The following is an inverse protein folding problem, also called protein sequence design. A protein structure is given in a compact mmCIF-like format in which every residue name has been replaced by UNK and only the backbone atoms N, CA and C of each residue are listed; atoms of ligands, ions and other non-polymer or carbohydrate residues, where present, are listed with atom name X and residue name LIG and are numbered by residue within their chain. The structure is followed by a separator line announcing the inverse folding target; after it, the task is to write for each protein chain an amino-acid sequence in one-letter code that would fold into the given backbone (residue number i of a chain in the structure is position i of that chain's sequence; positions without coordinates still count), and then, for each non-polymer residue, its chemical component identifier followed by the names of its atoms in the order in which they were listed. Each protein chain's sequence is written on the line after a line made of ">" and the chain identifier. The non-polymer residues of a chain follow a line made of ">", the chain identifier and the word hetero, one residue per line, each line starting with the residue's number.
data_IF_593984514595
#
_entry.id   IF_593984514595
#
_cell.length_a   1.000
_cell.length_b   1.000
_cell.length_c   1.000
_cell.angle_alpha   90.00
_cell.angle_beta   90.00
_cell.angle_gamma   90.00
#
_symmetry.space_group_name_H-M   'P 1'
#
loop_
_entity.id
_entity.type
_entity.pdbx_description
1 polymer ?
#
# COMPACT_ATOMS: atom_id res chain seq x y z
N UNK A 1 -5.20 31.80 15.81
CA UNK A 1 -4.32 32.08 14.85
C UNK A 1 -3.43 30.78 14.50
N UNK A 2 -3.43 30.37 13.18
CA UNK A 2 -2.81 29.28 12.42
C UNK A 2 -1.60 28.97 12.79
N UNK A 3 -0.86 27.83 13.62
CA UNK A 3 0.83 27.97 13.46
C UNK A 3 1.52 27.60 12.46
N UNK A 4 3.09 28.02 12.14
CA UNK A 4 3.00 28.05 10.68
C UNK A 4 3.10 26.06 10.51
N UNK A 5 3.73 25.26 11.78
CA UNK A 5 3.42 23.85 11.51
C UNK A 5 1.77 23.69 10.68
N UNK A 6 1.37 23.93 11.40
CA UNK A 6 -0.75 24.01 10.52
C UNK A 6 -0.53 24.95 8.95
N UNK A 7 0.14 25.62 8.45
CA UNK A 7 -0.31 26.55 7.66
C UNK A 7 0.96 25.53 6.78
N UNK A 8 2.35 25.01 7.19
CA UNK A 8 2.91 23.80 6.54
C UNK A 8 1.95 22.79 6.05
N UNK A 9 1.31 22.33 7.35
CA UNK A 9 0.50 20.78 6.52
C UNK A 9 -0.46 21.14 5.67
N UNK A 10 -1.43 22.23 5.84
CA UNK A 10 -2.62 22.59 4.72
C UNK A 10 -1.59 22.89 3.33
N UNK A 11 -0.64 23.31 3.06
CA UNK A 11 -0.05 23.87 1.83
C UNK A 11 0.48 21.96 1.65
N UNK A 12 0.91 21.48 2.26
CA UNK A 12 1.24 20.15 1.58
C UNK A 12 0.03 19.43 1.16
N UNK A 13 -0.91 19.23 1.95
CA UNK A 13 -2.05 18.46 1.75
C UNK A 13 -2.54 18.75 0.61
N UNK A 14 -2.67 20.45 0.56
CA UNK A 14 -3.50 21.24 -0.93
C UNK A 14 -2.32 20.90 -1.99
N UNK A 15 -0.81 20.44 -2.01
CA UNK A 15 -0.28 20.14 -2.91
C UNK A 15 -0.96 18.42 -3.75
N UNK A 16 -1.50 18.00 -2.91
CA UNK A 16 -2.08 16.30 -3.60
C UNK A 16 -3.39 17.04 -4.53
N UNK A 17 -3.07 15.89 -5.62
CA UNK A 17 -3.99 16.13 -6.75
C UNK A 17 -4.98 14.58 -6.36
N UNK A 18 -5.75 14.83 -7.34
CA UNK A 18 -7.02 13.63 -8.02
C UNK A 18 -5.82 12.13 -7.97
N UNK A 19 -4.63 12.08 -8.57
CA UNK A 19 -4.16 11.36 -8.90
C UNK A 19 -3.38 10.83 -7.37
N UNK A 20 -3.10 11.76 -7.01
CA UNK A 20 -2.04 11.40 -5.25
C UNK A 20 -3.12 10.67 -4.43
N UNK A 21 -4.48 11.19 -4.81
CA UNK A 21 -5.82 10.47 -3.81
C UNK A 21 -6.31 9.26 -3.75
N UNK A 22 -6.09 8.85 -5.49
CA UNK A 22 -6.05 7.71 -5.93
C UNK A 22 -5.04 6.57 -5.42
N UNK A 23 -3.83 7.25 -5.60
CA UNK A 23 -2.78 6.24 -4.93
C UNK A 23 -3.35 6.28 -3.17
N UNK A 24 -3.03 7.10 -2.32
CA UNK A 24 -3.63 7.52 -0.81
C UNK A 24 -4.66 6.28 -0.65
N UNK A 25 -5.75 6.25 -1.34
CA UNK A 25 -6.90 5.40 -1.04
C UNK A 25 -6.77 4.01 -1.14
N UNK A 26 -5.20 3.95 -2.46
CA UNK A 26 -5.35 2.06 -2.46
C UNK A 26 -4.59 1.48 -1.37
N UNK A 27 -3.51 2.86 -0.97
CA UNK A 27 -2.77 2.48 -0.06
C UNK A 27 -3.19 2.12 1.60
N UNK A 28 -4.04 2.76 1.05
CA UNK A 28 -5.21 2.96 2.75
C UNK A 28 -5.67 1.35 2.69
N UNK A 29 -6.26 1.50 1.55
CA UNK A 29 -6.79 -0.54 1.56
C UNK A 29 -6.37 -1.35 1.70
N UNK A 30 -5.00 -1.39 1.08
CA UNK A 30 -4.04 -2.75 1.09
C UNK A 30 -3.27 -2.44 2.37
N UNK A 31 -3.31 -1.77 3.18
CA UNK A 31 -2.89 -1.44 4.30
C UNK A 31 -3.87 -2.38 5.60
N UNK A 32 -5.07 -1.63 5.65
CA UNK A 32 -6.15 -2.26 5.82
C UNK A 32 -6.10 -3.86 6.17
N UNK A 33 -6.25 -4.18 4.36
CA UNK A 33 -6.51 -6.12 4.48
C UNK A 33 -4.79 -6.14 5.11
N UNK A 34 -3.93 -5.65 4.81
CA UNK A 34 -2.48 -6.71 5.29
C UNK A 34 -2.94 -6.49 6.98
N UNK A 35 -3.52 -5.46 7.71
CA UNK A 35 -3.19 -5.02 9.03
C UNK A 35 -4.35 -6.02 9.80
N UNK A 36 -5.71 -6.42 8.93
CA UNK A 36 -6.59 -7.17 9.16
C UNK A 36 -6.04 -8.46 9.38
N UNK A 37 -5.82 -9.32 8.23
CA UNK A 37 -5.03 -10.33 8.04
C UNK A 37 -4.03 -10.66 9.08
N UNK A 38 -3.06 -9.93 9.02
CA UNK A 38 -1.80 -9.84 9.75
C UNK A 38 -1.85 -10.08 11.51
N UNK A 39 -2.65 -9.61 11.63
CA UNK A 39 -3.48 -9.74 13.23
C UNK A 39 -3.97 -10.96 13.64
N UNK A 40 -4.46 -11.56 12.95
CA UNK A 40 -5.15 -12.63 12.49
C UNK A 40 -4.16 -13.88 12.40
N UNK A 41 -3.36 -13.46 12.07
CA UNK A 41 -2.34 -14.59 11.81
C UNK A 41 -1.03 -15.11 12.48
N UNK A 42 -1.10 -13.47 13.57
CA UNK A 42 -0.31 -13.50 14.92
C UNK A 42 -0.48 -15.10 15.60
N UNK A 43 1.26 -15.16 16.44
CA UNK A 43 2.10 -14.44 16.14
C UNK A 43 3.35 -15.53 14.73
N UNK A 44 2.28 -15.76 13.94
CA UNK A 44 3.04 -16.40 13.21
C UNK A 44 4.27 -15.83 12.51
N UNK A 45 5.20 -16.49 11.49
CA UNK A 45 5.65 -15.29 11.08
C UNK A 45 5.21 -14.20 9.44
N UNK A 46 4.28 -15.22 8.87
CA UNK A 46 3.61 -14.79 8.33
C UNK A 46 2.71 -13.52 8.24
N UNK A 47 1.90 -13.56 9.72
CA UNK A 47 1.39 -12.38 10.32
C UNK A 47 2.13 -11.19 10.43
N UNK A 48 3.24 -11.54 11.34
CA UNK A 48 4.62 -10.38 11.49
C UNK A 48 4.55 -9.47 9.84
N UNK A 49 4.60 -10.11 9.11
CA UNK A 49 5.10 -9.75 7.67
C UNK A 49 4.09 -8.88 7.30
N UNK A 50 2.56 -9.74 7.04
CA UNK A 50 1.73 -9.05 7.36
C UNK A 50 1.20 -7.13 7.79
N UNK A 51 2.00 -7.60 9.05
CA UNK A 51 1.45 -6.41 10.10
C UNK A 51 2.43 -5.65 9.19
N UNK A 52 4.11 -5.92 9.45
CA UNK A 52 4.51 -4.94 8.68
C UNK A 52 4.62 -4.18 7.69
N UNK A 53 4.08 -5.12 6.45
CA UNK A 53 3.40 -4.80 5.10
C UNK A 53 2.23 -3.16 5.32
N UNK A 54 1.65 -3.39 6.22
CA UNK A 54 0.54 -2.76 6.26
C UNK A 54 1.06 -1.33 6.98
N UNK A 55 2.14 -1.52 8.39
CA UNK A 55 2.85 0.09 9.03
C UNK A 55 3.09 0.61 7.17
N UNK A 56 4.32 -0.49 6.60
CA UNK A 56 4.76 0.37 5.76
C UNK A 56 3.99 1.30 4.77
N UNK A 57 2.53 0.93 4.05
CA UNK A 57 1.90 1.53 3.08
C UNK A 57 1.16 2.84 4.32
N UNK A 58 0.94 2.01 5.87
CA UNK A 58 0.63 3.75 6.22
C UNK A 58 1.96 4.69 6.55
N UNK A 59 2.59 4.11 6.65
CA UNK A 59 4.26 5.04 6.83
C UNK A 59 4.43 5.57 5.25
N UNK A 60 4.25 5.39 4.34
CA UNK A 60 4.08 6.18 3.14
C UNK A 60 3.31 6.62 2.62
N UNK A 61 2.58 6.62 3.19
CA UNK A 61 0.84 7.57 3.14
C UNK A 61 1.06 9.02 4.00
N UNK A 62 1.04 8.58 4.69
CA UNK A 62 2.36 9.79 5.87
C UNK A 62 2.92 10.47 5.33
N UNK A 63 4.70 10.01 5.00
CA UNK A 63 5.16 11.00 3.88
C UNK A 63 4.95 11.79 3.14
N UNK A 64 3.88 11.27 2.18
CA UNK A 64 2.79 11.70 0.68
C UNK A 64 2.85 12.78 1.22
N UNK A 65 1.86 12.45 2.15
CA UNK A 65 0.69 13.97 3.06
C UNK A 65 1.50 14.78 3.34
N UNK A 66 2.89 14.41 4.05
CA UNK A 66 3.59 15.62 4.98
C UNK A 66 4.57 15.82 3.61
N UNK A 67 4.32 15.84 2.58
CA UNK A 67 5.53 15.96 1.87
C UNK A 67 6.88 16.16 1.56
N UNK A 68 7.21 14.72 2.20
CA UNK A 68 8.41 14.50 2.38
C UNK A 68 9.12 13.27 1.58
N UNK A 69 9.78 13.68 1.02
CA UNK A 69 10.77 12.79 -0.10
C UNK A 69 9.90 12.20 -0.87
N UNK A 70 8.69 12.56 -1.38
CA UNK A 70 7.98 11.98 -2.25
C UNK A 70 7.99 11.26 -3.63
N UNK A 71 8.86 11.15 -4.18
CA UNK A 71 9.45 11.03 -5.28
C UNK A 71 10.34 9.42 -4.85
N UNK A 72 11.33 9.38 -3.56
CA UNK A 72 11.73 8.52 -2.92
C UNK A 72 11.12 6.97 -2.72
N UNK A 73 9.62 7.44 -1.96
CA UNK A 73 8.65 6.99 -1.73
C UNK A 73 8.07 6.65 -2.94
N UNK A 74 7.77 6.95 -4.02
CA UNK A 74 7.26 6.42 -5.58
C UNK A 74 8.33 5.44 -5.76
N UNK A 75 9.36 5.74 -5.92
CA UNK A 75 10.65 4.81 -6.21
C UNK A 75 10.46 3.93 -5.37
N UNK A 76 10.68 3.86 -4.28
CA UNK A 76 10.28 2.65 -3.23
C UNK A 76 9.00 1.93 -2.79
N UNK A 77 8.40 2.60 -3.22
CA UNK A 77 6.88 1.57 -3.42
C UNK A 77 6.44 1.09 -4.47
N UNK A 78 7.40 1.20 -5.96
CA UNK A 78 6.61 0.12 -6.44
C UNK A 78 7.10 -1.11 -6.62
N UNK A 79 7.96 -1.49 -5.94
CA UNK A 79 9.43 -2.59 -5.58
C UNK A 79 8.54 -3.37 -4.79
N UNK A 80 8.25 -2.63 -3.45
CA UNK A 80 7.43 -2.94 -2.08
C UNK A 80 6.17 -3.44 -2.78
N UNK A 81 5.33 -2.71 -3.57
CA UNK A 81 4.46 -3.63 -3.56
C UNK A 81 4.09 -4.90 -4.47
N UNK A 82 4.89 -4.35 -6.02
CA UNK A 82 5.14 -5.80 -6.61
C UNK A 82 5.84 -6.90 -5.96
N UNK A 83 6.45 -6.65 -5.23
CA UNK A 83 7.38 -8.14 -4.34
C UNK A 83 5.95 -8.63 -4.04
N UNK A 84 5.11 -8.04 -3.02
CA UNK A 84 3.85 -8.36 -2.90
C UNK A 84 2.52 -9.20 -3.22
N UNK A 85 2.80 -8.78 -4.75
CA UNK A 85 1.99 -9.15 -5.88
C UNK A 85 2.67 -10.46 -6.16
N UNK A 86 4.22 -10.94 -6.50
CA UNK A 86 4.51 -11.93 -6.54
C UNK A 86 4.53 -13.15 -5.41
N UNK A 87 4.62 -12.62 -4.11
CA UNK A 87 4.45 -13.30 -3.08
C UNK A 87 3.26 -13.97 -2.79
N UNK A 88 2.35 -13.24 -3.34
CA UNK A 88 0.97 -13.74 -3.08
C UNK A 88 0.50 -14.63 -3.91
N UNK A 89 0.67 -14.31 -5.25
CA UNK A 89 0.91 -15.45 -6.07
C UNK A 89 1.61 -16.52 -6.04
N UNK A 90 2.54 -16.41 -5.99
CA UNK A 90 3.40 -17.37 -5.31
C UNK A 90 3.14 -18.63 -4.30
N UNK A 91 2.81 -18.00 -3.40
CA UNK A 91 1.98 -18.82 -1.89
C UNK A 91 0.85 -19.34 -1.82
N UNK A 92 -0.16 -18.63 -3.00
CA UNK A 92 -1.30 -19.07 -2.98
C UNK A 92 -1.21 -20.35 -4.13
N UNK A 93 -0.71 -19.48 -5.47
CA UNK A 93 -1.23 -20.69 -6.63
C UNK A 93 -0.40 -21.37 -7.16
N UNK A 94 1.16 -21.46 -6.00
CA UNK A 94 2.29 -22.73 -6.52
C UNK A 94 2.73 -23.08 -5.30
N UNK A 95 2.57 -22.78 -4.49
CA UNK A 95 3.19 -22.94 -3.02
C UNK A 95 1.80 -24.35 -2.55
N UNK A 96 0.46 -23.77 -2.12
CA UNK A 96 -0.21 -23.97 -1.56
C UNK A 96 -1.13 -24.95 -2.88
N UNK A 97 -1.10 -24.90 -3.78
CA UNK A 97 -1.19 -25.63 -4.89
C UNK A 97 -2.94 -24.70 -5.48
N UNK A 98 -3.47 -23.46 -5.12
CA UNK A 98 -4.45 -23.03 -5.51
C UNK A 98 -4.79 -23.06 -6.45
N UNK A 99 -6.00 -23.05 -7.04
CA UNK A 99 -6.70 -22.75 -8.78
C UNK A 99 -6.48 -21.30 -8.73
N UNK A 100 -6.03 -20.64 -10.37
CA UNK A 100 -5.98 -19.44 -10.42
C UNK A 100 -7.22 -19.51 -11.77
N UNK A 101 -8.22 -18.45 -11.76
CA UNK A 101 -8.17 -17.26 -10.74
C UNK A 101 -9.68 -17.82 -10.01
N UNK A 102 -9.96 -19.08 -10.04
CA UNK A 102 -11.38 -20.02 -9.32
C UNK A 102 -11.19 -19.30 -7.77
N UNK A 103 -9.88 -19.86 -7.35
CA UNK A 103 -9.45 -19.68 -5.77
C UNK A 103 -9.37 -18.52 -4.67
N UNK A 104 -9.39 -17.28 -5.51
CA UNK A 104 -8.76 -15.94 -5.35
C UNK A 104 -10.06 -15.59 -4.34
N UNK A 105 -9.68 -15.59 -2.56
CA UNK A 105 -10.51 -14.81 -2.33
C UNK A 105 -10.80 -13.26 -1.95
N UNK A 106 -12.45 -13.04 -1.98
CA UNK A 106 -12.49 -11.46 -1.70
C UNK A 106 -11.18 -10.17 -1.32
N UNK A 107 -10.77 -10.61 -0.06
CA UNK A 107 -9.82 -9.92 0.24
C UNK A 107 -8.42 -9.52 -0.60
N UNK A 108 -7.84 -10.95 -0.46
CA UNK A 108 -7.10 -10.99 -1.70
C UNK A 108 -7.29 -10.29 -3.13
N UNK A 109 -8.84 -10.38 -3.74
CA UNK A 109 -8.95 -9.83 -4.67
C UNK A 109 -9.16 -7.96 -4.83
N UNK A 110 -9.18 -7.52 -3.59
CA UNK A 110 -9.46 -6.13 -3.18
C UNK A 110 -8.05 -5.48 -2.92
N UNK A 111 -7.54 -6.27 -2.08
CA UNK A 111 -6.15 -5.66 -2.09
C UNK A 111 -5.08 -5.83 -3.38
N UNK A 112 -5.40 -7.17 -4.21
CA UNK A 112 -4.87 -6.94 -5.59
C UNK A 112 -5.08 -5.73 -6.68
N UNK A 113 -6.27 -5.81 -6.66
CA UNK A 113 -6.59 -4.57 -7.49
C UNK A 113 -6.29 -3.08 -6.80
N UNK A 114 -6.58 -3.22 -5.65
CA UNK A 114 -5.40 -1.92 -4.98
C UNK A 114 -4.05 -1.71 -4.83
N UNK A 115 -3.49 -2.94 -4.99
CA UNK A 115 -1.94 -2.61 -4.95
C UNK A 115 -1.42 -2.43 -7.27
N UNK A 116 -2.37 -3.16 -7.76
CA UNK A 116 -2.10 -2.84 -9.36
C UNK A 116 -2.15 -1.19 -9.48
N UNK A 117 -3.92 -0.81 -9.00
CA UNK A 117 -4.04 0.66 -9.17
C UNK A 117 -2.71 1.13 -8.59
N UNK A 118 -2.61 1.23 -7.51
CA UNK A 118 -1.24 1.92 -6.66
C UNK A 118 -0.18 2.28 -7.74
N UNK A 119 0.37 0.85 -8.22
CA UNK A 119 1.57 0.76 -9.24
C UNK A 119 1.23 1.46 -10.49
N UNK A 120 0.25 1.89 -11.08
CA UNK A 120 -0.18 2.30 -11.40
C UNK A 120 -0.25 4.07 -11.21
N UNK A 121 -0.54 4.25 -10.57
CA UNK A 121 0.02 5.41 -9.87
C UNK A 121 0.86 6.39 -9.93
N UNK A 122 1.74 5.17 -8.97
CA UNK A 122 2.94 5.21 -8.69
C UNK A 122 4.34 5.69 -9.52
N UNK A 123 4.28 4.99 -11.28
CA UNK A 123 4.57 4.67 -11.81
C UNK A 123 4.54 6.73 -12.38
N UNK A 124 3.36 6.68 -13.18
CA UNK A 124 2.69 8.10 -13.42
C UNK A 124 3.24 9.31 -12.68
N UNK A 125 2.95 9.47 -11.30
CA UNK A 125 3.73 10.14 -10.50
C UNK A 125 5.09 10.21 -10.46
N UNK A 126 5.90 9.19 -10.78
CA UNK A 126 7.05 9.31 -10.67
C UNK A 126 8.24 9.66 -11.74
N UNK A 127 7.35 9.08 -13.26
CA UNK A 127 7.96 9.55 -14.67
C UNK A 127 7.88 11.54 -14.64
#
# INVERSE_FOLDING_TARGET
>A
MATSETQGLMSDVASLDSLHWVGIVAALVSAAVHLLLGVRMLPSGMGISFVLAGLGFLGAVGLVVLNYRRRTVYAVGIPFTLVQILLWYYVNFVSLGKSFPADIGTLGAVDKIAQVVLIAVLVVLLR
#
